data_IF_307421841539
#
_entry.id   IF_307421841539
#
_cell.length_a   1.000
_cell.length_b   1.000
_cell.length_c   1.000
_cell.angle_alpha   90.00
_cell.angle_beta   90.00
_cell.angle_gamma   90.00
#
_symmetry.space_group_name_H-M   'P 1'
#
loop_
_entity.id
_entity.type
_entity.pdbx_description
1 polymer ?
#
# COMPACT_ATOMS: atom_id res chain seq x y z
N UNK A 1 -16.25 -15.09 -17.76
CA UNK A 1 -15.90 -15.85 -16.80
C UNK A 1 -14.09 -15.61 -16.87
N UNK A 2 -13.57 -15.84 -18.28
CA UNK A 2 -12.20 -15.39 -18.71
C UNK A 2 -11.73 -14.08 -17.88
N UNK A 3 -12.18 -13.15 -17.63
CA UNK A 3 -11.54 -11.78 -17.62
C UNK A 3 -11.77 -11.85 -15.91
N UNK A 4 -12.41 -12.74 -15.36
CA UNK A 4 -12.08 -12.93 -13.53
C UNK A 4 -11.54 -13.41 -13.15
N UNK A 5 -11.17 -14.43 -13.54
CA UNK A 5 -10.61 -15.87 -13.25
C UNK A 5 -9.51 -16.68 -14.78
N UNK A 6 -8.23 -16.52 -14.30
CA UNK A 6 -7.19 -16.74 -15.54
C UNK A 6 -6.30 -17.96 -14.93
N UNK A 7 -5.91 -17.78 -14.05
CA UNK A 7 -4.61 -18.82 -13.60
C UNK A 7 -4.79 -18.68 -12.06
N UNK A 8 -3.78 -19.58 -11.31
CA UNK A 8 -3.70 -19.59 -9.92
C UNK A 8 -2.39 -18.20 -9.31
N UNK A 9 -2.08 -17.69 -10.92
CA UNK A 9 -0.82 -16.45 -10.56
C UNK A 9 -1.75 -15.36 -9.84
N UNK A 10 -2.97 -15.34 -9.83
CA UNK A 10 -4.12 -14.44 -9.38
C UNK A 10 -3.68 -14.01 -7.40
N UNK A 11 -4.33 -15.29 -7.11
CA UNK A 11 -4.51 -15.80 -5.93
C UNK A 11 -3.04 -15.69 -5.44
N UNK A 12 -1.77 -15.90 -6.00
CA UNK A 12 -0.37 -15.75 -5.60
C UNK A 12 -0.19 -14.36 -5.29
N UNK A 13 -0.46 -13.75 -6.98
CA UNK A 13 -0.54 -12.05 -6.72
C UNK A 13 -0.89 -11.48 -5.23
N UNK A 14 -2.42 -11.26 -5.52
CA UNK A 14 -3.44 -10.98 -3.88
C UNK A 14 -2.46 -11.60 -2.93
N UNK A 15 -2.30 -13.00 -2.40
CA UNK A 15 -1.99 -13.38 -1.12
C UNK A 15 -0.68 -12.52 -1.40
N UNK A 16 0.67 -12.27 -2.20
CA UNK A 16 1.60 -11.85 -1.97
C UNK A 16 1.43 -10.52 -1.37
N UNK A 17 0.99 -9.57 -2.28
CA UNK A 17 0.37 -8.68 -2.06
C UNK A 17 -0.07 -7.99 -0.76
N UNK A 18 -1.30 -9.05 -0.01
CA UNK A 18 -1.53 -8.83 0.94
C UNK A 18 -0.67 -8.80 2.35
N UNK A 19 -0.20 -9.89 2.29
CA UNK A 19 0.97 -10.55 2.75
C UNK A 19 2.32 -8.51 3.15
N UNK A 20 2.05 -8.06 2.16
CA UNK A 20 3.02 -6.97 2.42
C UNK A 20 2.61 -5.54 2.58
N UNK A 21 0.80 -5.56 2.46
CA UNK A 21 0.11 -4.76 3.37
C UNK A 21 0.16 -4.70 4.46
N UNK A 22 0.03 -6.26 5.28
CA UNK A 22 -0.23 -6.88 6.58
C UNK A 22 0.93 -6.12 7.11
N UNK A 23 2.13 -6.78 6.69
CA UNK A 23 3.86 -6.10 7.06
C UNK A 23 3.73 -4.29 7.75
N UNK A 24 3.55 -3.63 6.38
CA UNK A 24 3.62 -2.57 6.31
C UNK A 24 2.29 -1.75 7.39
N UNK A 25 1.30 -2.30 7.62
CA UNK A 25 0.29 -2.68 8.54
C UNK A 25 0.50 -2.39 9.95
N UNK A 26 1.02 -3.49 10.41
CA UNK A 26 1.83 -3.95 11.28
C UNK A 26 3.34 -2.99 12.13
N UNK A 27 4.23 -2.49 11.09
CA UNK A 27 5.05 -1.82 11.44
C UNK A 27 4.96 -0.78 11.82
N UNK A 28 3.59 0.31 10.72
CA UNK A 28 3.06 1.45 11.29
C UNK A 28 2.08 1.23 12.11
N UNK A 29 1.91 0.50 12.72
CA UNK A 29 1.13 0.59 13.90
C UNK A 29 1.94 0.40 15.15
N UNK A 30 2.97 -0.70 15.18
CA UNK A 30 3.89 -0.60 16.22
C UNK A 30 4.33 1.07 16.22
N UNK A 31 4.95 1.64 15.25
CA UNK A 31 5.29 3.03 15.72
C UNK A 31 3.92 4.21 16.04
N UNK A 32 3.04 3.63 16.20
CA UNK A 32 1.75 4.67 16.94
C UNK A 32 1.18 3.92 18.28
N UNK A 33 1.08 5.38 18.85
CA UNK A 33 0.24 4.88 20.18
C UNK A 33 -1.34 4.51 20.12
N UNK A 34 -1.78 4.46 21.25
CA UNK A 34 -2.96 3.71 21.24
C UNK A 34 -4.26 5.16 20.90
N UNK A 35 -3.85 6.25 20.81
CA UNK A 35 -4.84 6.90 20.42
C UNK A 35 -4.76 7.07 18.74
N UNK A 36 -3.85 6.60 17.97
CA UNK A 36 -3.42 6.70 16.31
C UNK A 36 -4.91 6.02 15.84
N UNK A 37 -4.85 6.86 14.65
CA UNK A 37 -6.06 6.72 13.44
C UNK A 37 -5.68 5.63 12.66
N UNK A 38 -5.71 4.50 13.17
CA UNK A 38 -5.44 2.58 12.57
C UNK A 38 -5.23 2.84 11.00
N UNK A 39 -6.42 3.56 10.29
CA UNK A 39 -6.38 3.57 9.20
C UNK A 39 -4.97 4.56 8.27
N UNK A 40 -4.29 4.98 8.92
CA UNK A 40 -3.19 5.39 8.71
C UNK A 40 -1.80 4.46 8.58
N UNK A 41 -1.87 3.30 9.43
CA UNK A 41 -1.05 2.55 9.87
C UNK A 41 -0.42 1.64 8.75
N UNK A 42 -0.41 1.68 7.24
CA UNK A 42 0.22 1.29 6.23
C UNK A 42 0.84 2.02 5.61
N UNK A 43 0.64 3.20 5.69
CA UNK A 43 1.16 4.40 4.95
C UNK A 43 2.36 4.78 5.90
N UNK A 44 2.28 4.60 6.91
CA UNK A 44 3.41 4.88 8.19
C UNK A 44 4.44 3.76 7.85
N UNK A 45 4.12 2.42 7.95
CA UNK A 45 4.96 1.22 7.87
C UNK A 45 5.53 1.26 6.40
N UNK A 46 4.73 1.56 5.50
CA UNK A 46 5.90 2.03 3.86
C UNK A 46 6.45 3.17 4.30
N UNK A 47 6.35 4.15 4.97
CA UNK A 47 7.28 5.63 5.14
C UNK A 47 8.80 4.89 5.26
N UNK A 48 8.39 4.37 6.32
CA UNK A 48 8.93 3.97 7.41
C UNK A 48 10.43 2.84 6.85
N UNK A 49 9.84 2.16 6.05
CA UNK A 49 10.24 0.55 4.58
C UNK A 49 11.02 1.37 4.11
N UNK A 50 10.21 2.66 3.39
CA UNK A 50 11.27 3.15 2.44
C UNK A 50 12.49 3.76 2.79
N UNK A 51 12.23 4.65 3.87
CA UNK A 51 13.49 5.24 3.97
C UNK A 51 14.77 4.34 4.88
N UNK A 52 14.65 3.48 5.56
CA UNK A 52 15.39 2.21 6.10
C UNK A 52 15.67 1.44 4.95
N UNK A 53 14.97 1.22 3.67
CA UNK A 53 15.64 0.71 2.74
C UNK A 53 16.58 1.59 1.72
N UNK A 54 15.83 2.88 1.67
CA UNK A 54 16.77 3.96 0.95
C UNK A 54 18.48 4.00 1.83
N UNK A 55 18.34 4.58 3.12
CA UNK A 55 19.24 4.83 3.79
C UNK A 55 20.25 3.35 3.83
N UNK A 56 19.65 2.10 4.45
CA UNK A 56 21.07 0.63 4.44
C UNK A 56 21.02 0.92 2.85
N UNK A 57 20.30 1.00 1.55
CA UNK A 57 21.06 0.42 0.48
C UNK A 57 22.06 1.35 0.17
N UNK A 58 21.63 2.83 -0.01
CA UNK A 58 22.80 3.93 -0.11
C UNK A 58 23.69 3.77 0.63
N UNK A 59 23.58 4.12 1.72
CA UNK A 59 24.83 4.24 2.61
C UNK A 59 25.70 3.30 3.17
N UNK A 60 25.07 2.15 3.45
CA UNK A 60 26.03 0.98 4.14
C UNK A 60 26.10 -0.04 2.87
N UNK A 61 25.40 -0.09 1.39
CA UNK A 61 25.53 -1.12 0.05
C UNK A 61 24.62 -2.16 0.53
N UNK A 62 23.69 -2.64 1.89
CA UNK A 62 22.82 -3.42 2.28
C UNK A 62 22.12 -4.21 1.16
N UNK A 63 22.23 -5.23 0.64
CA UNK A 63 21.31 -6.05 -0.14
C UNK A 63 20.19 -6.13 0.72
N UNK A 64 19.23 -5.71 -0.45
CA UNK A 64 17.59 -5.77 -0.57
C UNK A 64 16.59 -7.10 -0.06
N UNK A 65 17.25 -8.02 -0.37
CA UNK A 65 16.92 -9.27 0.18
C UNK A 65 17.46 -9.49 1.19
N UNK A 66 18.27 -9.38 2.22
CA UNK A 66 18.75 -9.29 3.45
C UNK A 66 17.31 -8.66 4.37
N UNK A 67 17.44 -6.91 3.40
CA UNK A 67 16.73 -6.37 4.65
C UNK A 67 15.33 -6.88 4.27
N UNK A 68 14.89 -7.31 3.38
CA UNK A 68 13.68 -7.88 3.01
C UNK A 68 13.28 -8.82 4.55
N UNK A 69 14.31 -9.92 4.51
CA UNK A 69 14.02 -10.31 5.58
C UNK A 69 13.87 -10.30 6.53
N UNK A 70 14.44 -8.78 6.88
CA UNK A 70 15.06 -8.28 8.42
C UNK A 70 13.32 -7.87 8.65
N UNK A 71 12.81 -6.71 7.72
CA UNK A 71 11.76 -6.46 7.18
C UNK A 71 10.34 -7.62 7.87
N UNK A 72 11.05 -8.19 7.19
CA UNK A 72 9.80 -9.81 7.33
C UNK A 72 9.54 -9.88 9.43
N UNK A 73 10.76 -9.99 9.66
CA UNK A 73 11.14 -10.60 11.16
C UNK A 73 10.78 -9.30 11.59
N UNK A 74 10.81 -8.23 11.61
CA UNK A 74 10.30 -7.01 12.16
C UNK A 74 8.87 -6.78 12.11
N UNK A 75 8.10 -7.24 11.01
CA UNK A 75 6.69 -7.02 10.86
C UNK A 75 6.32 -8.06 11.54
N UNK A 76 6.52 -9.35 11.59
CA UNK A 76 6.09 -10.23 11.95
C UNK A 76 5.96 -10.29 14.00
N UNK A 77 6.77 -9.50 14.27
CA UNK A 77 6.99 -9.42 15.97
C UNK A 77 6.30 -8.04 16.10
N UNK A 78 6.01 -7.04 15.37
CA UNK A 78 5.39 -6.15 15.23
C UNK A 78 3.57 -6.33 15.28
N UNK A 79 3.42 -7.33 14.15
CA UNK A 79 2.75 -7.94 13.93
C UNK A 79 1.98 -8.73 15.30
N UNK A 80 2.65 -9.53 16.06
CA UNK A 80 2.24 -9.99 17.11
C UNK A 80 1.99 -9.27 18.68
N UNK A 81 2.86 -8.40 18.59
CA UNK A 81 2.79 -7.13 19.35
C UNK A 81 1.32 -6.36 19.57
N UNK A 82 1.53 -5.83 18.10
CA UNK A 82 0.00 -5.07 17.93
C UNK A 82 -1.07 -5.82 18.21
N UNK A 83 -1.06 -7.22 17.81
CA UNK A 83 -2.41 -8.04 18.05
C UNK A 83 -2.71 -8.26 19.64
N UNK A 84 -1.60 -8.64 20.51
CA UNK A 84 -1.58 -8.57 21.69
C UNK A 84 -2.27 -6.81 22.44
N UNK A 85 -1.72 -5.93 21.79
CA UNK A 85 -2.17 -4.89 22.02
C UNK A 85 -3.59 -4.13 22.02
N UNK A 86 -3.89 -4.28 20.93
CA UNK A 86 -5.21 -3.40 19.90
C UNK A 86 -6.42 -4.24 20.03
N UNK A 87 -5.88 -6.16 20.06
CA UNK A 87 -7.37 -7.34 19.11
C UNK A 87 -6.89 -7.59 18.33
N UNK A 88 -5.99 -6.69 17.35
CA UNK A 88 -5.72 -7.14 15.11
C UNK A 88 -5.43 -6.39 15.14
N UNK A 89 -4.86 -6.07 13.63
CA UNK A 89 -4.10 -5.70 13.08
C UNK A 89 -4.78 -4.87 12.16
N UNK A 90 -5.69 -5.43 11.23
CA UNK A 90 -6.71 -4.73 10.58
C UNK A 90 -7.64 -4.23 11.02
N UNK A 91 -7.70 -2.26 10.67
CA UNK A 91 -8.64 -1.76 11.44
C UNK A 91 -9.98 -2.09 10.81
N UNK A 92 -11.36 -2.06 11.85
CA UNK A 92 -12.70 -1.81 11.57
C UNK A 92 -13.16 -1.12 10.58
N UNK A 93 -13.82 -2.15 10.01
CA UNK A 93 -14.48 -1.75 8.45
C UNK A 93 -13.85 -2.17 7.15
N UNK A 94 -12.18 -2.61 7.28
CA UNK A 94 -11.85 -2.88 6.12
C UNK A 94 -11.90 -3.88 5.27
N UNK A 95 -12.25 -5.70 5.99
CA UNK A 95 -12.86 -6.17 5.90
C UNK A 95 -14.16 -6.21 4.87
N UNK A 96 -14.08 -5.43 5.60
CA UNK A 96 -16.15 -5.01 4.89
C UNK A 96 -16.40 -4.27 3.39
N UNK A 97 -14.87 -2.86 3.29
CA UNK A 97 -14.95 -3.32 1.85
C UNK A 97 -14.18 -3.40 0.86
N UNK A 98 -13.39 -4.48 1.88
CA UNK A 98 -12.36 -5.36 0.80
C UNK A 98 -13.24 -6.41 0.07
N UNK A 99 -14.32 -7.19 0.97
CA UNK A 99 -15.42 -7.86 0.27
C UNK A 99 -16.43 -7.23 -0.76
N UNK A 100 -16.67 -5.71 -0.76
CA UNK A 100 -17.21 -5.22 -1.83
C UNK A 100 -16.41 -5.11 -2.87
N UNK A 101 -15.32 -5.48 -2.71
CA UNK A 101 -14.43 -4.64 -4.04
C UNK A 101 -14.02 -6.05 -4.66
N UNK A 102 -14.46 -7.61 -4.26
CA UNK A 102 -14.06 -8.62 -4.57
C UNK A 102 -14.15 -8.71 -6.08
N UNK A 103 -14.88 -8.45 -7.04
CA UNK A 103 -15.18 -8.42 -8.64
C UNK A 103 -14.06 -7.30 -9.12
N UNK A 104 -13.76 -6.25 -8.18
CA UNK A 104 -12.72 -4.89 -8.89
C UNK A 104 -11.49 -5.87 -8.53
N UNK A 105 -10.60 -6.43 -7.49
CA UNK A 105 -9.44 -6.87 -6.95
C UNK A 105 -9.07 -8.15 -8.15
N UNK A 106 -10.47 -9.08 -8.10
CA UNK A 106 -10.18 -10.57 -9.47
C UNK A 106 -9.75 -9.73 -10.80
N UNK A 107 -10.93 -8.48 -11.02
CA UNK A 107 -9.88 -7.67 -12.53
C UNK A 107 -8.47 -7.60 -12.11
N UNK A 108 -8.15 -6.87 -10.95
CA UNK A 108 -6.56 -6.00 -10.98
C UNK A 108 -5.45 -7.28 -11.05
N UNK A 109 -5.74 -7.98 -10.83
CA UNK A 109 -4.88 -9.47 -10.46
C UNK A 109 -4.88 -9.63 -11.44
N UNK A 110 -5.79 -9.91 -12.24
CA UNK A 110 -5.84 -10.82 -13.76
C UNK A 110 -4.65 -10.20 -14.73
N UNK A 111 -4.90 -8.61 -14.32
CA UNK A 111 -4.01 -7.17 -15.26
C UNK A 111 -2.77 -7.40 -15.55
N UNK A 112 -2.60 -7.35 -16.69
CA UNK A 112 -1.26 -7.53 -16.67
C UNK A 112 -0.34 -5.93 -16.96
N UNK A 113 0.92 -5.40 -16.93
CA UNK A 113 1.33 -3.62 -17.59
C UNK A 113 0.70 -3.80 -18.96
N UNK A 114 0.10 -2.83 -19.14
CA UNK A 114 0.09 -2.28 -20.45
C UNK A 114 -0.15 -0.64 -21.06
N UNK A 115 0.24 0.02 -19.64
CA UNK A 115 0.58 1.16 -20.11
C UNK A 115 2.01 2.06 -20.45
N UNK A 116 2.21 2.85 -21.08
CA UNK A 116 3.69 3.35 -21.71
C UNK A 116 4.37 3.62 -20.14
N UNK A 117 4.47 4.29 -19.26
CA UNK A 117 4.81 4.62 -18.22
C UNK A 117 5.42 3.52 -16.99
N UNK A 118 4.42 2.02 -16.87
CA UNK A 118 4.26 1.25 -16.46
C UNK A 118 5.75 0.58 -17.06
N UNK A 119 5.76 0.32 -18.20
CA UNK A 119 7.49 -0.22 -19.19
C UNK A 119 8.56 0.64 -18.88
N UNK A 120 8.58 2.31 -18.85
CA UNK A 120 9.01 2.96 -18.62
C UNK A 120 10.30 3.41 -17.57
N UNK A 121 9.43 3.21 -16.61
CA UNK A 121 10.13 3.03 -15.02
C UNK A 121 9.37 2.26 -14.22
N UNK A 122 7.77 1.97 -14.15
CA UNK A 122 7.47 1.42 -12.97
C UNK A 122 7.49 -0.46 -12.70
N UNK A 123 7.59 -0.56 -13.89
CA UNK A 123 8.23 -2.23 -13.96
C UNK A 123 9.48 -2.32 -14.03
N UNK A 124 10.36 -1.78 -14.86
CA UNK A 124 11.55 -1.49 -15.02
C UNK A 124 12.75 -1.65 -13.63
N UNK A 125 12.48 -0.40 -12.84
CA UNK A 125 13.14 -0.45 -12.17
C UNK A 125 12.96 -1.42 -10.42
N UNK A 126 11.71 -1.90 -10.31
CA UNK A 126 11.46 -3.37 -9.36
C UNK A 126 11.99 -4.40 -9.85
N UNK A 127 12.19 -4.74 -11.00
CA UNK A 127 12.71 -5.93 -12.00
C UNK A 127 14.14 -5.63 -11.50
N UNK A 128 14.93 -4.34 -12.18
CA UNK A 128 16.66 -4.11 -12.04
C UNK A 128 16.85 -4.72 -10.16
N UNK A 129 15.95 -4.18 -9.37
CA UNK A 129 16.29 -4.23 -7.74
C UNK A 129 16.11 -5.59 -7.78
N UNK A 130 15.23 -6.62 -7.95
CA UNK A 130 15.34 -8.25 -8.15
C UNK A 130 16.19 -8.80 -8.77
N UNK A 131 17.03 -8.00 -9.99
CA UNK A 131 18.00 -8.81 -10.52
C UNK A 131 19.25 -8.50 -9.93
N UNK A 132 19.75 -7.15 -9.23
CA UNK A 132 20.59 -6.80 -8.47
C UNK A 132 20.96 -6.89 -7.48
N UNK A 133 19.63 -7.28 -6.78
CA UNK A 133 19.57 -6.89 -5.33
C UNK A 133 20.12 -5.62 -4.79
N UNK A 134 20.06 -4.19 -5.41
CA UNK A 134 21.36 -2.98 -5.05
C UNK A 134 20.44 -1.92 -5.66
N UNK A 135 20.74 -0.95 -5.37
CA UNK A 135 20.67 0.54 -5.87
C UNK A 135 21.32 0.21 -7.19
N UNK A 136 21.13 1.11 -8.39
CA UNK A 136 22.57 1.43 -9.11
C UNK A 136 23.47 2.16 -8.59
N UNK A 137 24.66 1.50 -9.23
CA UNK A 137 26.10 2.18 -9.04
C UNK A 137 26.74 2.11 -9.95
N UNK A 138 28.00 2.79 -10.07
CA UNK A 138 29.26 2.55 -10.85
C UNK A 138 29.36 0.90 -11.59
N UNK A 139 29.23 -0.11 -10.33
CA UNK A 139 29.16 -1.57 -10.82
C UNK A 139 28.04 -2.07 -11.08
N UNK A 140 27.42 -1.40 -10.77
CA UNK A 140 25.53 -1.99 -11.38
C UNK A 140 24.88 -0.73 -11.85
N UNK A 141 25.35 -0.52 -13.66
CA UNK A 141 24.84 1.20 -14.27
C UNK A 141 23.21 0.68 -13.77
N UNK A 142 22.55 2.01 -14.25
CA UNK A 142 21.15 2.15 -14.12
C UNK A 142 20.61 1.38 -15.23
N UNK A 143 19.39 0.84 -15.07
CA UNK A 143 18.52 0.10 -16.22
C UNK A 143 18.47 1.41 -16.98
N UNK A 144 17.92 1.23 -18.03
CA UNK A 144 17.46 2.05 -19.41
C UNK A 144 16.39 2.50 -18.92
N UNK A 145 15.99 3.32 -18.07
CA UNK A 145 14.35 4.10 -17.74
C UNK A 145 14.19 5.53 -17.60
N UNK A 146 12.85 5.44 -18.44
CA UNK A 146 12.91 7.06 -18.74
C UNK A 146 12.91 7.80 -17.93
N UNK A 147 12.82 8.03 -16.42
CA UNK A 147 13.13 8.41 -15.53
C UNK A 147 13.64 8.19 -14.73
N UNK A 148 14.75 8.48 -14.84
CA UNK A 148 16.15 7.78 -13.56
C UNK A 148 16.35 8.56 -12.16
N UNK A 149 15.51 9.56 -11.97
CA UNK A 149 15.54 10.72 -10.42
C UNK A 149 14.00 10.24 -9.94
N UNK A 150 13.30 9.33 -10.18
CA UNK A 150 11.71 9.19 -9.93
C UNK A 150 12.28 8.15 -8.30
N UNK A 151 11.24 8.49 -7.14
CA UNK A 151 11.65 8.30 -5.90
C UNK A 151 11.58 6.33 -5.83
N UNK A 152 12.36 5.76 -5.60
CA UNK A 152 12.52 4.08 -5.22
C UNK A 152 11.24 4.07 -3.85
N UNK A 153 10.97 4.99 -3.54
CA UNK A 153 10.05 4.28 -2.47
C UNK A 153 8.53 3.39 -2.54
N UNK A 154 7.97 4.04 -3.84
CA UNK A 154 6.89 3.70 -4.34
C UNK A 154 7.61 1.81 -5.32
N UNK A 155 8.50 1.98 -6.14
CA UNK A 155 9.11 0.83 -6.31
C UNK A 155 9.60 -0.89 -5.48
N UNK A 156 10.24 -0.18 -4.12
CA UNK A 156 9.94 -1.22 -2.80
C UNK A 156 8.44 -1.95 -2.53
N UNK A 157 7.15 -1.11 -3.23
CA UNK A 157 5.91 -1.84 -3.10
C UNK A 157 6.19 -3.20 -4.07
N UNK A 158 6.16 -3.14 -5.18
CA UNK A 158 6.43 -4.30 -5.98
C UNK A 158 7.39 -4.92 -6.24
N UNK A 159 8.50 -4.61 -5.67
CA UNK A 159 9.99 -5.35 -5.44
C UNK A 159 9.46 -6.41 -4.24
N UNK A 160 9.02 -6.13 -3.25
CA UNK A 160 8.28 -6.93 -2.12
C UNK A 160 7.62 -7.80 -2.07
N UNK A 161 6.57 -7.44 -2.68
CA UNK A 161 5.59 -8.16 -3.03
C UNK A 161 6.18 -9.66 -4.49
N UNK A 162 6.51 -9.09 -5.27
CA UNK A 162 7.74 -9.98 -5.97
C UNK A 162 8.74 -10.65 -5.32
N UNK A 163 9.09 -10.72 -3.77
CA UNK A 163 10.55 -11.62 -3.24
C UNK A 163 9.20 -12.33 -2.73
N UNK A 164 8.13 -11.98 -2.12
CA UNK A 164 6.87 -12.46 -1.63
C UNK A 164 6.88 -14.03 -2.08
N UNK A 165 6.34 -13.70 -3.25
CA UNK A 165 5.91 -14.36 -3.81
C UNK A 165 6.77 -15.48 -4.99
N UNK A 166 7.87 -15.03 -5.32
CA UNK A 166 9.05 -16.16 -5.69
C UNK A 166 8.90 -15.18 -7.62
N UNK A 167 8.01 -14.50 -7.86
CA UNK A 167 7.92 -14.29 -9.11
C UNK A 167 7.85 -12.88 -8.92
N UNK A 168 8.24 -12.28 -10.34
CA UNK A 168 7.65 -10.66 -10.84
C UNK A 168 6.32 -10.81 -10.81
N UNK A 169 6.07 -9.38 -10.08
CA UNK A 169 4.20 -9.20 -9.76
C UNK A 169 4.14 -7.86 -10.93
N UNK A 170 3.87 -7.62 -11.90
CA UNK A 170 3.41 -6.39 -12.55
C UNK A 170 2.50 -5.62 -12.01
N UNK A 171 1.38 -6.84 -11.66
CA UNK A 171 0.04 -5.88 -10.72
C UNK A 171 0.17 -5.49 -9.51
N UNK A 172 1.56 -5.74 -8.54
CA UNK A 172 1.13 -5.37 -7.35
C UNK A 172 1.01 -3.92 -6.68
N UNK A 173 1.29 -3.04 -7.96
CA UNK A 173 1.45 -1.40 -7.48
C UNK A 173 0.38 -1.22 -7.38
N UNK A 174 -0.46 -1.81 -8.96
CA UNK A 174 -2.08 -1.75 -8.76
C UNK A 174 -3.03 -1.99 -7.45
N UNK A 175 -2.70 -2.73 -6.83
CA UNK A 175 -3.46 -3.99 -5.36
C UNK A 175 -3.27 -3.12 -4.53
N UNK A 176 -2.12 -2.87 -4.67
CA UNK A 176 -1.54 -1.82 -3.09
C UNK A 176 -2.06 -0.44 -3.29
N UNK A 177 -2.57 0.23 -4.15
CA UNK A 177 -3.44 1.29 -4.74
C UNK A 177 -4.64 1.62 -4.09
N UNK A 178 -4.91 0.16 -4.83
CA UNK A 178 -6.74 0.13 -4.08
C UNK A 178 -6.96 -0.23 -2.55
N UNK A 179 -5.79 -0.71 -2.07
CA UNK A 179 -5.95 -1.01 -0.81
C UNK A 179 -5.72 0.37 0.11
N UNK A 180 -4.78 1.05 -0.34
CA UNK A 180 -4.50 2.63 0.40
C UNK A 180 -5.85 3.58 0.26
N UNK A 181 -6.36 3.48 -1.16
CA UNK A 181 -7.55 3.90 -1.46
C UNK A 181 -8.59 3.84 -0.46
N UNK A 182 -8.76 2.19 -0.17
CA UNK A 182 -9.94 1.97 0.84
C UNK A 182 -9.39 1.98 2.28
N UNK A 183 -8.15 2.51 2.62
CA UNK A 183 -7.86 3.01 3.76
C UNK A 183 -8.14 4.28 4.00
N UNK A 184 -7.70 4.94 3.15
CA UNK A 184 -8.18 6.53 3.01
C UNK A 184 -9.86 6.45 3.01
N UNK A 185 -9.98 5.84 2.56
CA UNK A 185 -11.77 6.03 2.41
C UNK A 185 -12.77 5.82 4.27
N UNK A 186 -11.91 4.84 4.86
CA UNK A 186 -12.04 4.54 6.48
C UNK A 186 -11.70 5.98 7.09
N UNK A 187 -10.72 6.62 7.16
CA UNK A 187 -10.36 7.81 7.33
C UNK A 187 -11.38 8.80 7.10
N UNK A 188 -12.08 9.15 6.12
CA UNK A 188 -12.86 9.97 5.69
C UNK A 188 -14.09 9.56 6.44
N UNK A 189 -14.86 8.68 6.35
CA UNK A 189 -15.87 7.76 7.11
C UNK A 189 -15.53 8.21 8.64
N UNK A 190 -14.68 7.84 9.30
CA UNK A 190 -14.29 8.03 10.41
C UNK A 190 -14.67 9.37 10.70
N UNK A 191 -13.96 10.93 10.19
CA UNK A 191 -13.95 12.55 10.15
C UNK A 191 -15.40 12.50 9.77
N UNK A 192 -16.06 11.77 9.01
CA UNK A 192 -17.64 11.91 8.85
C UNK A 192 -18.17 11.88 10.25
N UNK A 193 -18.25 10.58 10.58
CA UNK A 193 -18.81 10.17 11.96
C UNK A 193 -18.46 10.44 13.00
N UNK A 194 -17.90 11.20 13.00
CA UNK A 194 -17.29 12.25 14.08
C UNK A 194 -17.87 13.55 13.67
N UNK A 195 -17.77 13.90 12.80
CA UNK A 195 -18.36 15.38 12.64
C UNK A 195 -20.02 15.49 12.35
N UNK A 196 -20.68 14.32 12.63
CA UNK A 196 -22.44 14.05 12.73
C UNK A 196 -22.74 13.44 14.11
N UNK A 197 -21.56 13.41 14.91
CA UNK A 197 -21.22 12.58 16.24
C UNK A 197 -22.09 11.59 16.44
N UNK A 198 -21.75 10.26 15.35
CA UNK A 198 -22.15 9.31 15.19
C UNK A 198 -20.92 8.15 15.06
N UNK A 199 -19.52 8.67 16.22
CA UNK A 199 -18.76 7.21 15.87
C UNK A 199 -19.14 5.63 15.84
N UNK A 200 -19.95 5.47 16.50
CA UNK A 200 -20.76 4.17 16.34
C UNK A 200 -20.45 3.59 14.84
N UNK A 201 -20.94 4.60 14.09
CA UNK A 201 -21.36 4.10 12.88
C UNK A 201 -20.11 3.42 12.12
N UNK A 202 -19.17 3.91 12.05
CA UNK A 202 -17.62 3.39 11.80
C UNK A 202 -17.24 2.24 12.63
N UNK A 203 -17.20 2.53 14.15
CA UNK A 203 -17.16 1.46 15.15
C UNK A 203 -17.50 0.06 15.12
N UNK A 204 -18.85 0.29 14.51
CA UNK A 204 -19.56 -1.26 15.03
C UNK A 204 -19.83 -1.64 13.07
N UNK A 205 -19.01 -0.65 12.30
CA UNK A 205 -18.51 -0.94 11.09
C UNK A 205 -20.18 -1.69 10.14
N UNK A 206 -20.61 -0.63 10.28
CA UNK A 206 -22.07 -0.50 9.80
C UNK A 206 -21.94 -0.60 7.92
N UNK A 207 -22.42 -1.72 7.37
CA UNK A 207 -22.44 -2.09 6.21
C UNK A 207 -22.71 -0.68 5.02
N UNK A 208 -23.88 -0.04 5.46
CA UNK A 208 -24.50 0.58 4.37
C UNK A 208 -23.35 1.88 4.35
N UNK A 209 -22.73 2.34 5.59
CA UNK A 209 -21.89 3.53 5.99
C UNK A 209 -20.77 3.25 5.45
N UNK A 210 -20.03 1.66 5.50
CA UNK A 210 -19.37 1.58 4.92
C UNK A 210 -19.19 1.25 3.31
N UNK A 211 -19.76 1.36 3.05
CA UNK A 211 -19.86 0.82 1.55
C UNK A 211 -20.18 2.04 0.43
N UNK A 212 -21.03 2.76 1.37
CA UNK A 212 -21.44 4.68 0.93
C UNK A 212 -20.07 4.99 0.70
N UNK A 213 -19.52 5.03 2.13
CA UNK A 213 -18.16 5.97 1.74
C UNK A 213 -17.01 4.95 0.90
N UNK A 214 -16.92 3.74 0.82
CA UNK A 214 -15.89 3.05 -0.12
C UNK A 214 -16.03 3.50 -1.50
N UNK A 215 -17.21 3.72 -2.12
CA UNK A 215 -18.21 3.58 -3.09
C UNK A 215 -17.69 5.44 -3.53
N UNK A 216 -17.94 6.25 -2.57
CA UNK A 216 -17.67 7.46 -2.81
C UNK A 216 -16.30 7.89 -3.05
N UNK A 217 -14.94 7.00 -2.01
CA UNK A 217 -13.75 7.45 -1.98
C UNK A 217 -13.39 6.98 -3.53
N UNK A 218 -13.56 5.82 -4.23
CA UNK A 218 -13.30 5.15 -5.41
C UNK A 218 -14.05 6.24 -6.55
N UNK A 219 -15.16 6.54 -6.26
CA UNK A 219 -15.72 7.63 -7.35
C UNK A 219 -14.97 9.00 -7.20
N UNK A 220 -14.47 9.55 -6.34
CA UNK A 220 -14.01 10.83 -5.77
C UNK A 220 -12.44 10.71 -6.75
N UNK A 221 -11.41 9.55 -6.39
CA UNK A 221 -10.24 9.51 -6.94
C UNK A 221 -10.62 10.19 -8.14
N UNK A 222 -9.89 11.09 -8.58
CA UNK A 222 -9.54 11.90 -10.05
C UNK A 222 -8.89 11.12 -10.68
N UNK A 223 -8.41 9.72 -10.57
CA UNK A 223 -7.49 8.43 -11.25
C UNK A 223 -8.35 7.97 -11.84
N UNK A 224 -9.84 8.10 -11.61
CA UNK A 224 -10.80 7.58 -11.78
C UNK A 224 -11.21 7.24 -13.22
N UNK A 225 -9.92 7.76 -14.05
CA UNK A 225 -10.11 7.70 -15.45
C UNK A 225 -9.54 6.48 -16.02
N UNK A 226 -10.41 5.69 -17.12
CA UNK A 226 -10.01 4.50 -17.57
C UNK A 226 -8.70 3.71 -17.64
N UNK A 227 -7.98 4.22 -17.04
CA UNK A 227 -6.40 4.09 -17.06
C UNK A 227 -5.47 4.05 -15.76
N UNK A 228 -5.71 4.83 -14.93
CA UNK A 228 -4.86 4.77 -13.84
C UNK A 228 -5.29 3.90 -12.18
N UNK A 229 -6.99 4.25 -12.34
CA UNK A 229 -7.07 3.23 -11.11
C UNK A 229 -6.46 1.80 -10.96
N UNK A 230 -6.13 0.99 -12.06
CA UNK A 230 -5.64 -0.14 -12.61
C UNK A 230 -4.59 -0.51 -13.05
N UNK A 231 -3.57 0.54 -12.63
CA UNK A 231 -2.50 0.61 -13.05
C UNK A 231 -1.48 0.55 -11.69
N UNK A 232 0.09 0.45 -12.02
CA UNK A 232 0.51 0.35 -11.12
C UNK A 232 1.61 2.08 -10.92
N UNK A 233 1.13 2.21 -11.49
CA UNK A 233 1.59 4.69 -11.29
C UNK A 233 1.22 4.53 -9.66
N UNK A 234 2.68 5.59 -9.48
CA UNK A 234 2.53 6.19 -7.96
C UNK A 234 1.44 6.98 -7.80
N UNK A 235 0.63 7.85 -9.17
CA UNK A 235 0.17 8.87 -8.50
C UNK A 235 -1.32 9.16 -7.39
N UNK A 236 -1.77 7.59 -7.31
CA UNK A 236 -3.42 7.17 -6.08
C UNK A 236 -2.11 6.98 -5.21
N UNK A 237 -0.77 6.59 -4.94
CA UNK A 237 -0.40 6.25 -3.35
C UNK A 237 0.07 7.62 -3.02
N UNK A 238 0.57 8.76 -4.24
CA UNK A 238 0.93 9.47 -3.99
C UNK A 238 -0.09 11.05 -3.56
N UNK A 239 -1.64 10.71 -4.22
CA UNK A 239 -2.89 11.58 -3.73
C UNK A 239 -3.34 10.82 -2.27
N UNK A 240 -3.22 9.69 -2.12
CA UNK A 240 -3.38 9.42 -0.46
C UNK A 240 -2.44 9.67 0.53
N UNK A 241 -1.60 9.84 0.48
CA UNK A 241 -0.34 10.14 1.22
C UNK A 241 -0.27 11.66 1.53
N UNK A 242 -0.65 12.02 0.25
CA UNK A 242 -0.24 13.88 0.13
C UNK A 242 -2.05 14.24 1.36
N UNK A 243 -3.27 13.44 1.10
CA UNK A 243 -4.45 13.70 1.26
C UNK A 243 -4.32 13.17 3.01
N UNK A 244 -3.52 12.27 3.58
CA UNK A 244 -3.16 11.79 4.80
C UNK A 244 -2.28 12.58 5.39
N UNK A 245 -1.28 13.12 4.75
CA UNK A 245 -0.76 14.41 5.62
C UNK A 245 -1.90 15.93 6.09
N UNK A 246 -2.29 16.27 4.87
CA UNK A 246 -3.34 17.38 5.14
C UNK A 246 -4.15 16.98 6.75
N UNK A 247 -4.90 15.83 6.58
CA UNK A 247 -5.76 15.70 7.54
C UNK A 247 -4.98 15.39 8.74
N UNK A 248 -3.72 15.01 9.11
CA UNK A 248 -2.92 15.24 10.24
C UNK A 248 -2.21 16.50 10.60
N UNK A 249 -1.84 17.10 9.66
CA UNK A 249 -1.31 18.89 10.07
C UNK A 249 -2.76 19.53 10.35
N UNK A 250 -4.17 19.45 9.53
CA UNK A 250 -4.82 19.71 10.56
C UNK A 250 -5.54 19.24 11.54
N UNK A 251 -5.52 17.96 12.23
CA UNK A 251 -6.02 17.41 13.56
C UNK A 251 -4.68 17.86 14.23
N UNK A 252 -3.67 18.03 14.11
CA UNK A 252 -2.61 18.49 14.93
C UNK A 252 -2.41 20.10 14.78
N UNK A 253 -3.22 20.82 13.96
CA UNK A 253 -3.45 22.20 14.22
C UNK A 253 -5.05 22.25 15.67
N UNK A 254 -6.02 21.59 15.39
CA UNK A 254 -7.01 21.32 16.19
C UNK A 254 -6.49 20.70 17.66
N UNK A 255 -5.40 20.38 17.56
CA UNK A 255 -5.23 19.46 19.02
C UNK A 255 -4.49 21.01 19.81
N UNK A 256 -3.55 21.75 19.20
CA UNK A 256 -2.63 22.83 19.94
C UNK A 256 -4.09 24.22 19.74
N UNK A 257 -4.92 24.16 19.46
CA UNK A 257 -5.45 25.78 19.73
C UNK A 257 -6.58 25.10 20.83
#
# INVERSE_FOLDING_TARGET
>A
AQYFIQDSSQVLAFVSVTFVWIAFTALGAACGGAGRIRAFDPLVGWAWLGVAFTTAGVLFSIPFSLMSVLAGVLASGAGVWVWRRDGGIVPSGFLRLLMLIIPLLALITAMRASQWDEFSHWIIIPRYMLETDAFPSGGNPYPNAGLAAYPFGWNFVTYLASRVAGVFLENAGALINVFLLLMFGLVVLRLIAQAIEKPELVQKSNWYFVSLGGAAVLLANPTFSQKIVLTSYAETSTAVATGAGVILGWLICCALA
#
